data_IF_310452517224
#
_entry.id   IF_310452517224
#
_cell.length_a   1.000
_cell.length_b   1.000
_cell.length_c   1.000
_cell.angle_alpha   90.00
_cell.angle_beta   90.00
_cell.angle_gamma   90.00
#
_symmetry.space_group_name_H-M   'P 1'
#
loop_
_entity.id
_entity.type
_entity.pdbx_description
1 polymer ?
#
# COMPACT_ATOMS: atom_id res chain seq x y z
N UNK A 1 -22.05 -0.69 1.87
CA UNK A 1 -20.47 -0.95 1.35
C UNK A 1 -20.29 -0.92 2.99
N UNK A 2 -19.53 -1.88 3.29
CA UNK A 2 -18.80 -1.54 4.76
C UNK A 2 -17.08 -0.69 4.84
N UNK A 3 -17.39 0.31 5.45
CA UNK A 3 -16.14 1.73 5.45
C UNK A 3 -14.71 0.88 6.02
N UNK A 4 -14.86 -0.34 5.48
CA UNK A 4 -13.07 -0.98 5.74
C UNK A 4 -12.51 -1.17 5.22
N UNK A 5 -12.63 -1.38 4.01
CA UNK A 5 -11.52 -1.58 2.88
C UNK A 5 -11.21 -0.30 1.77
N UNK A 6 -11.10 1.04 2.61
CA UNK A 6 -10.99 2.12 1.50
C UNK A 6 -8.80 1.81 1.54
N UNK A 7 -8.57 0.89 0.85
CA UNK A 7 -6.98 0.80 0.40
C UNK A 7 -6.03 2.05 0.28
N UNK A 8 -6.82 3.09 -0.21
CA UNK A 8 -6.27 4.54 -0.21
C UNK A 8 -5.84 5.17 1.23
N UNK A 9 -7.29 5.09 2.29
CA UNK A 9 -6.80 5.34 3.25
C UNK A 9 -6.07 4.58 4.43
N UNK A 10 -6.22 3.22 4.15
CA UNK A 10 -4.93 2.23 4.82
C UNK A 10 -3.75 2.94 4.57
N UNK A 11 -3.59 2.96 3.15
CA UNK A 11 -2.21 3.21 2.62
C UNK A 11 -1.83 4.88 3.42
N UNK A 12 -2.76 5.50 3.62
CA UNK A 12 -2.70 7.31 4.03
C UNK A 12 -2.13 6.87 5.55
N UNK A 13 -2.17 5.55 6.55
CA UNK A 13 -2.07 5.18 7.80
C UNK A 13 -0.43 5.22 7.86
N UNK A 14 0.60 4.84 6.53
CA UNK A 14 1.94 5.11 7.22
C UNK A 14 2.48 3.65 7.69
N UNK A 15 1.36 2.65 7.35
CA UNK A 15 1.46 1.16 7.88
C UNK A 15 2.64 0.19 7.41
N UNK A 16 1.78 -1.21 7.94
CA UNK A 16 2.62 -2.05 7.21
C UNK A 16 1.46 -2.85 6.53
N UNK A 17 0.73 -3.30 5.17
CA UNK A 17 -0.83 -3.73 4.81
C UNK A 17 -0.43 -5.08 4.02
N UNK A 18 -0.82 -5.71 3.92
CA UNK A 18 -0.95 -6.93 2.96
C UNK A 18 -2.38 -6.71 2.08
N UNK A 19 -2.26 -6.34 0.67
CA UNK A 19 -3.28 -6.82 -0.22
C UNK A 19 -3.29 -7.86 -0.99
N UNK A 20 -4.70 -8.05 -0.99
CA UNK A 20 -5.24 -9.43 -2.06
C UNK A 20 -5.54 -8.17 -3.62
N UNK A 21 -5.05 -8.60 -4.32
CA UNK A 21 -4.84 -7.43 -5.83
C UNK A 21 -5.58 -8.83 -6.54
N UNK A 22 -6.66 -8.97 -7.00
CA UNK A 22 -7.01 -10.57 -7.99
C UNK A 22 -6.74 -11.48 -7.10
N UNK A 23 -5.78 -12.60 -8.07
CA UNK A 23 -5.58 -13.45 -7.60
C UNK A 23 -3.92 -13.29 -6.75
N UNK A 24 -3.39 -12.60 -7.29
CA UNK A 24 -2.04 -12.15 -5.95
C UNK A 24 -2.60 -11.99 -4.54
N UNK A 25 -1.67 -12.07 -3.84
CA UNK A 25 -0.82 -11.23 -2.95
C UNK A 25 0.55 -10.06 -2.48
N UNK A 26 0.05 -8.97 -2.49
CA UNK A 26 1.07 -7.93 -2.62
C UNK A 26 1.59 -7.83 -0.64
N UNK A 27 2.48 -7.42 -0.65
CA UNK A 27 2.74 -7.11 1.01
C UNK A 27 3.60 -5.68 0.84
N UNK A 28 3.09 -4.87 1.32
CA UNK A 28 3.01 -3.41 1.38
C UNK A 28 3.63 -2.78 2.53
N UNK A 29 4.86 -1.98 2.33
CA UNK A 29 5.22 -1.06 4.20
C UNK A 29 5.64 0.25 3.94
N UNK A 30 5.11 1.16 4.44
CA UNK A 30 5.94 2.68 4.37
C UNK A 30 6.88 2.19 5.31
N UNK A 31 8.31 2.82 4.44
CA UNK A 31 9.51 2.71 5.19
C UNK A 31 10.22 4.01 4.96
N UNK A 32 10.34 5.01 5.81
CA UNK A 32 11.22 6.09 5.77
C UNK A 32 12.48 5.83 5.07
N UNK A 33 13.29 6.71 4.53
CA UNK A 33 13.51 6.82 3.52
C UNK A 33 14.83 8.04 4.24
N UNK A 34 16.35 8.09 4.12
CA UNK A 34 17.41 8.39 4.86
C UNK A 34 17.43 9.60 3.69
N UNK A 35 17.47 10.78 3.89
CA UNK A 35 17.59 11.59 3.42
C UNK A 35 16.65 12.56 2.24
N UNK A 36 14.76 11.42 2.63
CA UNK A 36 13.76 12.18 2.18
C UNK A 36 12.99 12.29 3.18
N UNK A 37 11.88 13.76 3.02
CA UNK A 37 10.81 14.09 3.95
C UNK A 37 9.91 13.34 4.11
N UNK A 38 9.75 12.47 3.24
CA UNK A 38 8.57 11.57 3.09
C UNK A 38 9.25 10.17 3.04
N UNK A 39 8.36 9.72 3.83
CA UNK A 39 8.89 7.77 3.78
C UNK A 39 8.30 7.03 2.45
N UNK A 40 8.81 6.53 1.70
CA UNK A 40 8.52 5.25 0.02
C UNK A 40 8.08 4.12 0.72
N UNK A 41 6.83 3.91 -0.26
CA UNK A 41 6.30 2.25 0.00
C UNK A 41 7.36 1.10 -1.05
N UNK A 42 7.75 -0.01 0.04
CA UNK A 42 7.87 -0.77 -0.37
C UNK A 42 6.60 -2.33 -1.14
N UNK A 43 7.33 -2.99 -1.99
CA UNK A 43 5.98 -3.95 -2.21
C UNK A 43 6.96 -5.38 -2.33
N UNK A 44 6.76 -6.15 -1.60
CA UNK A 44 6.90 -7.52 -1.30
C UNK A 44 9.11 -7.19 -1.24
N UNK A 45 9.05 -6.07 -0.39
CA UNK A 45 10.68 -5.72 0.00
C UNK A 45 11.56 -5.14 -1.17
N UNK A 46 10.97 -4.89 -2.14
CA UNK A 46 11.21 -3.74 -3.06
C UNK A 46 10.19 -2.83 -2.91
N UNK A 47 11.96 -1.49 -2.95
CA UNK A 47 11.25 -0.23 -2.69
C UNK A 47 10.83 0.19 -4.14
N UNK A 48 9.73 0.58 -4.15
CA UNK A 48 8.94 1.22 -5.17
C UNK A 48 8.95 3.10 -5.91
N UNK A 49 9.50 3.81 -4.66
CA UNK A 49 10.16 4.83 -4.65
C UNK A 49 8.81 5.83 -4.77
N UNK A 50 7.48 5.53 -4.70
CA UNK A 50 6.52 5.94 -4.64
C UNK A 50 5.73 6.48 -3.42
N UNK A 51 5.31 7.39 -3.95
CA UNK A 51 3.98 8.26 -2.54
C UNK A 51 3.05 7.04 -2.48
N UNK A 52 1.81 7.44 -1.61
CA UNK A 52 1.02 6.53 -1.29
C UNK A 52 -0.21 7.17 -2.61
N UNK A 53 -0.06 7.89 -2.82
CA UNK A 53 -1.27 8.58 -4.29
C UNK A 53 -0.37 7.96 -5.78
N UNK A 54 0.29 8.00 -6.12
CA UNK A 54 1.24 7.10 -7.21
C UNK A 54 1.29 5.99 -7.15
N UNK A 55 1.26 5.46 -5.64
CA UNK A 55 0.83 3.63 -5.74
C UNK A 55 -0.19 3.17 -5.78
N UNK A 56 -1.03 3.82 -5.41
CA UNK A 56 -2.64 3.75 -5.26
C UNK A 56 -3.09 3.79 -6.82
N UNK A 57 -2.50 4.72 -7.77
CA UNK A 57 -3.16 4.93 -9.08
C UNK A 57 -2.62 3.09 -9.93
N UNK A 58 -1.40 3.16 -9.26
CA UNK A 58 -0.74 2.09 -10.31
C UNK A 58 -1.47 0.85 -9.77
N UNK A 59 -1.69 0.54 -8.75
CA UNK A 59 -2.16 -0.42 -7.91
C UNK A 59 -3.66 -0.45 -8.92
N UNK A 60 -4.45 0.66 -9.16
CA UNK A 60 -5.93 0.64 -9.79
C UNK A 60 -5.83 0.65 -11.18
N UNK A 61 -5.00 0.78 -11.98
CA UNK A 61 -4.72 0.80 -12.82
C UNK A 61 -4.49 -1.17 -13.70
N UNK A 62 -3.32 -1.91 -12.49
CA UNK A 62 -2.49 -3.08 -12.65
C UNK A 62 -3.95 -4.05 -11.99
N UNK A 63 -4.49 -3.72 -11.33
CA UNK A 63 -5.46 -4.56 -10.58
C UNK A 63 -7.52 -4.55 -10.83
N UNK A 64 -7.64 -4.77 -10.75
CA UNK A 64 -9.80 -4.39 -10.54
C UNK A 64 -10.25 -4.85 -9.30
N UNK A 65 -9.75 -5.81 -8.61
CA UNK A 65 -10.28 -6.09 -7.73
C UNK A 65 -8.61 -6.21 -5.88
N UNK A 66 -8.99 -4.62 -5.48
CA UNK A 66 -7.71 -4.74 -4.55
C UNK A 66 -8.23 -4.63 -3.02
N UNK A 67 -8.15 -5.54 -2.37
CA UNK A 67 -8.80 -5.79 -0.86
C UNK A 67 -7.69 -5.62 0.26
N UNK A 68 -7.81 -5.44 1.36
CA UNK A 68 -7.39 -5.42 2.20
C UNK A 68 -6.98 -6.88 3.28
N UNK A 69 -6.39 -7.51 3.27
CA UNK A 69 -5.90 -9.13 3.63
C UNK A 69 -5.51 -9.06 5.27
N UNK A 70 -4.72 -8.11 5.81
CA UNK A 70 -3.63 -7.38 6.80
C UNK A 70 -3.52 -6.19 6.73
N UNK A 71 -3.32 -5.76 8.19
CA UNK A 71 -2.65 -4.33 8.76
C UNK A 71 -2.39 -4.36 9.53
N UNK A 72 -1.43 -3.74 9.94
CA UNK A 72 -0.37 -3.52 11.34
C UNK A 72 -0.26 -1.74 11.10
N UNK A 73 -0.61 -1.02 11.98
CA UNK A 73 0.07 0.41 12.13
C UNK A 73 1.22 0.12 13.17
N UNK A 74 1.95 1.13 12.95
CA UNK A 74 2.99 1.03 14.12
C UNK A 74 2.68 2.12 15.31
#
# INVERSE_FOLDING_TARGET
MAKRDNVYMVLMTHCKVNLQCDTEKLQLRYGAVKGKEYGEWFINGENTGLQVTRLYEMLKEKYKNIRVIWKRQF
#
